data_IF_531533763991
#
_entry.id   IF_531533763991
#
_cell.length_a   1.000
_cell.length_b   1.000
_cell.length_c   1.000
_cell.angle_alpha   90.00
_cell.angle_beta   90.00
_cell.angle_gamma   90.00
#
_symmetry.space_group_name_H-M   'P 1'
#
loop_
_entity.id
_entity.type
_entity.pdbx_description
1 polymer ?
#
# COMPACT_ATOMS: atom_id res chain seq x y z
N UNK A 1 -5.31 9.26 9.77
CA UNK A 1 -4.95 8.92 8.29
C UNK A 1 -5.58 9.87 7.69
N UNK A 2 -4.79 10.78 6.49
CA UNK A 2 -5.21 11.30 5.66
C UNK A 2 -5.57 11.22 4.14
N UNK A 3 -7.00 11.45 3.72
CA UNK A 3 -6.96 11.05 2.34
C UNK A 3 -6.36 12.23 1.26
N UNK A 4 -5.31 11.86 0.33
CA UNK A 4 -4.81 13.03 -0.36
C UNK A 4 -6.04 13.27 -1.72
N UNK A 5 -5.64 14.14 -2.08
CA UNK A 5 -6.40 14.77 -3.73
C UNK A 5 -5.54 14.06 -4.97
N UNK A 6 -6.04 13.91 -5.58
CA UNK A 6 -5.37 13.03 -6.66
C UNK A 6 -4.37 13.94 -7.30
N UNK A 7 -3.87 15.73 -7.15
CA UNK A 7 -3.29 17.03 -7.66
C UNK A 7 -2.17 16.22 -6.65
N UNK A 8 -2.48 15.67 -5.20
CA UNK A 8 -1.35 15.51 -4.28
C UNK A 8 -0.39 14.10 -4.54
N UNK A 9 -0.67 13.69 -5.29
CA UNK A 9 -0.13 12.01 -5.23
C UNK A 9 1.02 12.05 -5.46
N UNK A 10 1.43 12.60 -6.32
CA UNK A 10 3.08 12.66 -6.40
C UNK A 10 4.06 13.21 -5.58
N UNK A 11 3.31 13.81 -4.45
CA UNK A 11 3.92 13.92 -2.97
C UNK A 11 4.59 13.20 -2.34
N UNK A 12 3.88 11.84 -2.91
CA UNK A 12 3.93 10.33 -1.78
C UNK A 12 5.36 9.84 -2.99
N UNK A 13 5.74 9.90 -4.01
CA UNK A 13 6.71 9.18 -4.88
C UNK A 13 7.72 8.76 -4.21
N UNK A 14 8.55 9.81 -3.50
CA UNK A 14 9.88 8.95 -3.01
C UNK A 14 9.54 7.97 -1.97
N UNK A 15 8.40 8.17 -1.10
CA UNK A 15 7.88 6.84 -0.20
C UNK A 15 7.74 5.62 -0.79
N UNK A 16 7.20 5.89 -2.27
CA UNK A 16 6.77 4.62 -3.10
C UNK A 16 8.28 4.39 -3.69
N UNK A 17 9.11 4.76 -4.01
CA UNK A 17 10.08 4.60 -4.48
C UNK A 17 10.66 2.95 -4.25
N UNK A 18 10.68 2.34 -3.71
CA UNK A 18 11.23 1.08 -3.12
C UNK A 18 10.10 0.16 -3.69
N UNK A 19 8.69 0.43 -3.86
CA UNK A 19 7.51 -0.58 -4.74
C UNK A 19 7.52 -0.28 -6.02
N UNK A 20 8.78 0.71 -7.05
CA UNK A 20 8.55 1.30 -8.42
C UNK A 20 8.44 -0.23 -9.58
N UNK A 21 8.88 -1.48 -8.96
CA UNK A 21 8.54 -2.57 -9.80
C UNK A 21 6.77 -2.89 -10.00
N UNK A 22 6.24 -2.12 -9.04
CA UNK A 22 4.33 -1.98 -9.21
C UNK A 22 4.06 -1.04 -10.07
N UNK A 23 3.92 -1.57 -11.14
CA UNK A 23 3.47 -0.61 -12.24
C UNK A 23 2.00 0.32 -11.81
N UNK A 24 1.25 -0.68 -11.29
CA UNK A 24 -0.21 -0.25 -10.40
C UNK A 24 0.08 1.14 -9.37
N UNK A 25 1.58 1.30 -8.66
CA UNK A 25 1.43 2.28 -7.94
C UNK A 25 2.32 3.11 -8.79
N UNK A 26 2.79 3.09 -9.71
CA UNK A 26 2.96 4.62 -10.82
C UNK A 26 2.17 5.22 -11.42
N UNK A 27 1.07 4.28 -11.79
CA UNK A 27 -0.28 4.49 -12.58
C UNK A 27 -1.08 5.44 -11.60
N UNK A 28 -0.81 4.71 -10.67
CA UNK A 28 -1.94 5.47 -9.28
C UNK A 28 -1.28 7.01 -9.48
N UNK A 29 -0.16 7.04 -9.16
CA UNK A 29 1.16 8.35 -8.83
C UNK A 29 0.67 9.24 -9.99
N UNK A 30 0.51 8.73 -11.43
CA UNK A 30 0.66 9.56 -12.67
C UNK A 30 -0.98 10.12 -12.39
N UNK A 31 -2.25 9.18 -12.01
CA UNK A 31 -3.60 9.69 -12.32
C UNK A 31 -3.80 8.63 -13.17
N UNK A 32 -3.43 7.66 -13.69
CA UNK A 32 -3.98 7.09 -14.83
C UNK A 32 -4.75 5.82 -14.30
N UNK A 33 -4.84 5.84 -13.38
CA UNK A 33 -5.48 4.91 -12.36
C UNK A 33 -6.07 5.28 -10.97
N UNK A 34 -7.82 5.08 -11.33
CA UNK A 34 -8.54 5.23 -9.99
C UNK A 34 -8.61 4.68 -8.73
N UNK A 35 -6.98 5.40 -7.97
CA UNK A 35 -6.66 4.78 -7.05
C UNK A 35 -6.81 5.63 -5.81
N UNK A 36 -6.34 5.21 -4.58
CA UNK A 36 -6.49 6.01 -3.71
C UNK A 36 -5.52 6.14 -2.73
N UNK A 37 -4.70 7.33 -2.04
CA UNK A 37 -4.18 7.83 -1.43
C UNK A 37 -4.23 7.83 0.02
N UNK A 38 -3.39 7.50 1.42
CA UNK A 38 -3.55 7.84 2.15
C UNK A 38 -1.85 8.15 2.76
N UNK A 39 -2.27 9.43 3.69
CA UNK A 39 -0.81 9.54 4.21
C UNK A 39 -0.67 9.96 6.47
N UNK A 40 0.16 9.46 6.68
CA UNK A 40 0.40 10.01 7.87
C UNK A 40 -0.06 11.44 8.80
N UNK A 41 0.78 12.06 7.61
CA UNK A 41 0.64 13.23 7.30
C UNK A 41 0.81 14.50 6.01
N UNK A 42 -0.11 15.27 5.79
CA UNK A 42 -0.27 16.20 4.70
C UNK A 42 0.90 16.49 3.86
N UNK A 43 1.32 17.67 4.83
CA UNK A 43 2.54 18.14 4.86
C UNK A 43 4.15 17.55 4.54
N UNK A 44 4.39 16.38 5.58
CA UNK A 44 5.13 15.94 5.82
C UNK A 44 5.08 14.51 5.87
N UNK A 45 4.21 13.84 4.85
CA UNK A 45 4.31 12.27 4.69
C UNK A 45 5.54 11.56 5.56
N UNK A 46 5.29 10.72 6.36
CA UNK A 46 6.45 9.47 6.10
C UNK A 46 5.57 8.22 6.43
N UNK A 47 4.51 7.97 6.16
CA UNK A 47 4.28 6.94 5.99
C UNK A 47 2.94 7.03 4.94
N UNK A 48 2.91 6.08 3.82
CA UNK A 48 1.71 6.41 3.03
C UNK A 48 1.27 4.72 2.48
N UNK A 49 -0.01 4.80 2.21
CA UNK A 49 -0.60 3.69 1.88
C UNK A 49 -1.84 3.71 0.93
N UNK A 50 -1.30 3.09 -0.45
CA UNK A 50 -2.38 3.39 -1.73
C UNK A 50 -3.27 2.20 -2.10
N UNK A 51 -4.16 2.38 -2.46
CA UNK A 51 -4.98 1.37 -3.54
C UNK A 51 -5.38 1.40 -4.84
N UNK A 52 -5.82 0.52 -4.97
CA UNK A 52 -6.58 -0.15 -6.04
C UNK A 52 -7.33 -1.09 -6.26
N UNK A 53 -8.67 -1.41 -6.46
CA UNK A 53 -9.14 -2.80 -6.11
C UNK A 53 -8.43 -3.72 -5.02
N UNK A 54 -8.56 -4.67 -4.92
CA UNK A 54 -7.80 -5.78 -4.75
C UNK A 54 -6.40 -5.61 -4.00
N UNK A 55 -5.86 -4.50 -4.51
CA UNK A 55 -4.16 -4.40 -4.48
C UNK A 55 -3.90 -2.78 -3.52
N UNK A 56 -3.36 -3.15 -2.50
CA UNK A 56 -2.99 -2.47 -1.83
C UNK A 56 -1.05 -2.38 -1.41
N UNK A 57 -0.86 -1.28 -1.16
CA UNK A 57 0.67 -0.70 -1.06
C UNK A 57 0.68 -0.02 -0.05
N UNK A 58 1.88 -0.42 0.46
CA UNK A 58 1.88 0.21 2.27
C UNK A 58 3.94 0.51 2.12
N UNK A 59 3.93 1.86 2.18
CA UNK A 59 5.52 2.40 2.07
C UNK A 59 5.75 3.59 3.15
N UNK A 60 6.83 3.80 3.64
CA UNK A 60 7.85 4.52 4.43
C UNK A 60 7.65 4.09 6.00
N UNK A 61 7.33 5.16 7.02
CA UNK A 61 7.99 4.83 8.45
C UNK A 61 7.10 3.75 9.34
N UNK A 62 7.57 2.72 9.36
CA UNK A 62 7.08 1.49 10.06
C UNK A 62 6.78 1.74 11.77
N UNK A 63 8.15 2.45 12.60
CA UNK A 63 8.36 2.73 13.33
C UNK A 63 7.06 3.49 14.33
N UNK A 64 5.90 3.92 13.90
CA UNK A 64 5.27 4.91 14.65
C UNK A 64 4.26 4.33 14.80
N UNK A 65 3.79 3.69 16.31
CA UNK A 65 2.88 2.81 16.72
C UNK A 65 1.65 3.55 16.91
N UNK A 66 1.51 4.85 16.80
CA UNK A 66 -0.16 5.49 16.36
C UNK A 66 -0.11 5.61 14.97
N UNK A 67 0.76 5.61 13.82
CA UNK A 67 0.04 5.32 12.70
C UNK A 67 0.24 3.65 12.24
N UNK A 68 0.54 2.83 12.65
CA UNK A 68 0.20 1.40 12.89
C UNK A 68 -1.32 1.46 13.45
N UNK A 69 -1.52 1.69 14.36
CA UNK A 69 -3.35 1.71 15.11
C UNK A 69 -4.00 2.56 14.17
N UNK A 70 -3.71 3.83 13.37
CA UNK A 70 -4.48 4.51 12.68
C UNK A 70 -4.91 3.47 10.70
N UNK A 71 -3.40 2.82 10.74
CA UNK A 71 -3.76 1.85 9.23
C UNK A 71 -4.88 0.48 9.40
N UNK A 72 -4.66 -0.13 10.97
CA UNK A 72 -5.70 -0.93 11.09
C UNK A 72 -7.22 -0.39 10.91
N UNK A 73 -7.28 0.59 11.71
CA UNK A 73 -8.81 1.40 11.65
C UNK A 73 -8.88 1.59 9.68
N UNK A 74 -7.60 2.45 9.26
CA UNK A 74 -7.95 2.51 7.75
C UNK A 74 -8.76 1.28 7.00
N UNK A 75 -8.11 0.22 7.38
CA UNK A 75 -8.15 -1.31 6.88
C UNK A 75 -9.91 -1.29 7.00
N UNK A 76 -10.53 -1.14 8.69
CA UNK A 76 -11.40 -2.14 9.04
C UNK A 76 -12.42 -1.23 8.66
N UNK A 77 -12.16 0.46 8.90
CA UNK A 77 -13.58 1.12 8.53
C UNK A 77 -13.75 1.83 7.18
N UNK A 78 -12.50 1.92 6.62
CA UNK A 78 -12.84 2.46 4.96
C UNK A 78 -12.60 1.29 3.97
N UNK A 79 -11.61 0.47 4.10
CA UNK A 79 -11.05 -0.55 2.99
C UNK A 79 -11.99 -1.27 2.45
N UNK A 80 -12.21 -2.21 3.85
CA UNK A 80 -12.78 -3.66 3.82
C UNK A 80 -14.64 -3.11 3.49
N UNK A 81 -14.96 -1.98 3.59
CA UNK A 81 -16.30 -2.20 3.74
C UNK A 81 -16.11 -1.71 2.01
N UNK A 82 -15.58 -0.41 1.31
CA UNK A 82 -15.43 0.06 0.06
C UNK A 82 -15.46 -1.63 -0.61
N UNK A 83 -14.60 -2.85 -0.18
CA UNK A 83 -14.57 -3.60 -1.39
C UNK A 83 -15.73 -4.50 -1.23
N UNK A 84 -16.23 -4.55 -0.02
CA UNK A 84 -17.75 -5.43 0.13
C UNK A 84 -18.78 -4.52 -1.03
N UNK A 85 -18.66 -3.45 -1.17
CA UNK A 85 -20.31 -2.69 -1.77
C UNK A 85 -19.64 -2.89 -3.16
N UNK A 86 -18.24 -3.15 -3.57
CA UNK A 86 -17.55 -3.50 -5.30
C UNK A 86 -18.20 -4.56 -5.07
N UNK A 87 -18.68 -5.57 -4.84
CA UNK A 87 -19.14 -6.81 -4.59
C UNK A 87 -17.83 -8.01 -4.70
N UNK A 88 -16.88 -7.53 -3.84
CA UNK A 88 -15.99 -8.71 -3.18
C UNK A 88 -16.64 -9.11 -2.05
N UNK A 89 -17.33 -10.39 -2.48
CA UNK A 89 -17.72 -10.91 -0.99
C UNK A 89 -16.88 -11.95 -0.33
N UNK A 90 -15.53 -12.62 -1.22
CA UNK A 90 -13.86 -12.86 -0.49
C UNK A 90 -13.18 -11.60 -0.18
N UNK A 91 -13.25 -10.84 0.61
CA UNK A 91 -12.76 -9.77 1.11
C UNK A 91 -11.25 -9.89 1.43
N UNK A 92 -10.39 -10.64 0.43
CA UNK A 92 -9.04 -11.28 0.44
C UNK A 92 -8.56 -10.04 -0.81
N UNK A 93 -7.52 -9.56 -0.18
CA UNK A 93 -6.65 -8.31 -1.03
C UNK A 93 -5.74 -8.85 -1.22
N UNK A 94 -4.55 -8.44 -1.53
CA UNK A 94 -2.85 -8.62 -1.48
C UNK A 94 -2.09 -7.06 -1.10
N UNK A 95 -1.43 -7.49 0.17
CA UNK A 95 -0.75 -6.09 0.89
C UNK A 95 0.24 -6.18 0.58
N UNK A 96 1.14 -5.32 -0.30
CA UNK A 96 2.44 -5.23 -1.17
C UNK A 96 3.31 -4.40 0.24
N UNK A 97 4.35 -4.41 0.70
CA UNK A 97 4.75 -3.38 1.80
C UNK A 97 6.26 -3.28 1.97
N UNK A 98 7.13 -2.51 1.78
CA UNK A 98 8.16 -2.38 2.26
C UNK A 98 8.94 -3.12 2.99
N UNK A 99 10.69 -3.31 2.84
CA UNK A 99 10.99 -3.89 3.64
C UNK A 99 11.23 -3.66 5.02
N UNK A 100 10.61 -4.58 6.32
CA UNK A 100 10.70 -3.89 7.67
C UNK A 100 9.49 -3.49 8.24
N UNK A 101 8.43 -4.00 7.45
CA UNK A 101 6.95 -3.63 8.17
C UNK A 101 6.61 -5.10 9.07
N UNK A 102 7.57 -5.99 8.67
CA UNK A 102 7.09 -7.56 9.35
C UNK A 102 6.60 -7.00 10.43
N UNK A 103 7.34 -6.55 11.97
CA UNK A 103 6.97 -6.28 13.20
C UNK A 103 5.61 -5.65 13.34
N UNK A 104 5.25 -4.81 12.32
CA UNK A 104 4.02 -3.61 12.84
C UNK A 104 2.70 -4.68 11.93
N UNK A 105 3.02 -5.60 11.26
CA UNK A 105 1.63 -6.59 11.06
C UNK A 105 1.02 -6.95 12.07
N UNK A 106 1.04 -7.10 13.15
CA UNK A 106 0.59 -7.75 14.15
C UNK A 106 -0.40 -6.63 14.63
N UNK A 107 0.05 -5.36 14.32
CA UNK A 107 -0.80 -4.55 14.83
C UNK A 107 -1.91 -3.62 13.84
N UNK A 108 -0.90 -3.76 12.58
CA UNK A 108 -1.98 -3.10 11.83
C UNK A 108 -3.41 -4.14 10.93
N UNK A 109 -2.59 -5.51 11.03
CA UNK A 109 -3.85 -6.52 10.55
C UNK A 109 -4.48 -7.45 11.42
N UNK A 110 -4.39 -6.47 12.88
CA UNK A 110 -4.75 -7.32 13.84
C UNK A 110 -6.20 -7.51 14.08
N UNK A 111 -7.32 -8.49 14.52
CA UNK A 111 -8.44 -9.20 13.84
C UNK A 111 -8.55 -9.43 12.27
N UNK A 112 -7.71 -9.84 11.73
CA UNK A 112 -7.83 -10.15 10.23
C UNK A 112 -6.57 -11.89 10.20
N UNK A 113 -6.85 -12.19 8.70
CA UNK A 113 -6.14 -13.93 8.81
C UNK A 113 -5.34 -13.44 7.66
N UNK A 114 -4.49 -12.78 8.07
CA UNK A 114 -3.22 -12.62 6.80
C UNK A 114 -2.55 -14.03 6.27
N UNK A 115 -2.24 -14.26 5.23
CA UNK A 115 -1.16 -15.68 4.14
C UNK A 115 -0.36 -14.88 4.00
N UNK A 116 0.69 -15.24 4.87
CA UNK A 116 2.05 -14.76 4.12
C UNK A 116 2.53 -15.29 2.82
N UNK A 117 3.09 -14.40 1.97
CA UNK A 117 3.74 -14.51 0.48
C UNK A 117 4.31 -14.25 0.33
N UNK A 118 5.69 -14.74 -0.35
CA UNK A 118 6.96 -14.15 -1.06
C UNK A 118 6.60 -14.06 -2.58
N UNK A 119 7.19 -12.61 -3.46
CA UNK A 119 7.29 -12.58 -4.73
C UNK A 119 8.76 -12.58 -5.00
N UNK A 120 9.64 -13.44 -5.99
CA UNK A 120 11.00 -13.13 -6.49
C UNK A 120 11.06 -12.17 -7.41
N UNK A 121 11.73 -11.24 -7.43
CA UNK A 121 11.96 -10.58 -8.37
C UNK A 121 13.15 -10.70 -9.12
N UNK A 122 13.12 -10.86 -10.99
CA UNK A 122 14.11 -11.39 -11.08
C UNK A 122 14.63 -10.11 -12.28
N UNK A 123 15.92 -9.91 -12.27
CA UNK A 123 16.66 -8.65 -13.28
C UNK A 123 16.51 -9.88 -14.24
N UNK A 124 16.38 -9.84 -15.48
CA UNK A 124 16.75 -10.60 -16.65
C UNK A 124 17.88 -9.76 -17.07
N UNK A 125 19.34 -10.40 -17.35
CA UNK A 125 20.78 -10.21 -17.40
C UNK A 125 20.97 -10.52 -19.18
N UNK A 126 20.72 -9.55 -20.17
CA UNK A 126 20.66 -9.97 -21.48
C UNK A 126 21.84 -10.01 -21.88
N UNK A 127 22.77 -9.99 -21.13
CA UNK A 127 24.56 -10.42 -21.61
C UNK A 127 24.50 -12.21 -21.30
N UNK A 128 23.54 -13.03 -21.25
CA UNK A 128 23.88 -14.39 -20.95
C UNK A 128 23.32 -14.73 -22.79
N UNK A 129 24.04 -14.80 -23.87
CA UNK A 129 24.15 -15.44 -24.84
C UNK A 129 24.66 -16.92 -24.83
N UNK A 130 23.55 -17.38 -25.23
CA UNK A 130 23.89 -18.73 -25.37
C UNK A 130 25.24 -19.32 -26.31
#
# INVERSE_FOLDING_TARGET
>A
MYELQQSQFESTRTLFTPLCHHLAVESILAGLTSGRIFVDDVEKPRTAVAWFKRRVFLAGNRTNARVNVALNRLFTDVYYPEMQAEGFTQSSFTLVYTPGWERAMDVVLAGKDPMRSQWLCYRLDPSEKE
#
